data_IF_411307624115
#
_entry.id   IF_411307624115
#
_cell.length_a   1.000
_cell.length_b   1.000
_cell.length_c   1.000
_cell.angle_alpha   90.00
_cell.angle_beta   90.00
_cell.angle_gamma   90.00
#
_symmetry.space_group_name_H-M   'P 1'
#
loop_
_entity.id
_entity.type
_entity.pdbx_description
1 polymer ?
#
# COMPACT_ATOMS: atom_id res chain seq x y z
N UNK A 1 -25.03 -22.64 30.88
CA UNK A 1 -23.61 -22.68 29.60
C UNK A 1 -23.22 -21.64 29.78
N UNK A 2 -22.20 -21.34 30.30
CA UNK A 2 -21.67 -19.49 30.35
C UNK A 2 -20.41 -19.75 29.38
N UNK A 3 -20.45 -19.24 28.30
CA UNK A 3 -19.07 -19.34 27.71
C UNK A 3 -17.85 -18.45 28.29
N UNK A 4 -16.57 -19.28 27.89
CA UNK A 4 -16.00 -17.93 29.16
C UNK A 4 -15.51 -16.67 27.58
N UNK A 5 -14.72 -15.83 28.32
CA UNK A 5 -14.22 -14.65 27.76
C UNK A 5 -13.28 -14.98 26.48
N UNK A 6 -12.36 -16.20 26.86
CA UNK A 6 -11.35 -16.43 25.76
C UNK A 6 -13.04 -17.12 24.24
N UNK A 7 -13.50 -17.64 25.05
CA UNK A 7 -14.45 -17.94 23.51
C UNK A 7 -15.03 -17.06 22.74
N UNK A 8 -15.46 -15.83 23.35
CA UNK A 8 -15.93 -15.35 22.80
C UNK A 8 -15.11 -14.20 22.09
N UNK A 9 -13.80 -13.92 22.71
CA UNK A 9 -13.27 -13.35 21.54
C UNK A 9 -12.11 -14.31 20.28
N UNK A 10 -12.48 -15.39 20.85
CA UNK A 10 -12.50 -16.34 19.54
C UNK A 10 -13.28 -16.16 18.77
N UNK A 11 -14.23 -16.40 19.13
CA UNK A 11 -15.80 -16.12 18.16
C UNK A 11 -15.82 -15.06 17.45
N UNK A 12 -15.41 -13.95 17.87
CA UNK A 12 -15.24 -12.64 17.22
C UNK A 12 -14.22 -12.31 16.25
N UNK A 13 -13.25 -13.27 16.75
CA UNK A 13 -11.98 -12.88 15.54
C UNK A 13 -12.28 -13.60 14.22
N UNK A 14 -12.58 -15.29 14.46
CA UNK A 14 -13.33 -15.86 13.42
C UNK A 14 -14.90 -15.05 12.41
N UNK A 15 -15.09 -14.40 13.29
CA UNK A 15 -16.33 -13.79 12.49
C UNK A 15 -15.92 -12.87 11.59
N UNK A 16 -14.51 -12.13 11.28
CA UNK A 16 -14.31 -11.56 10.27
C UNK A 16 -14.17 -11.92 8.82
N UNK A 17 -15.22 -12.17 8.26
CA UNK A 17 -15.24 -12.77 6.69
C UNK A 17 -14.22 -11.98 6.08
N UNK A 18 -13.46 -12.71 5.26
CA UNK A 18 -12.00 -12.38 5.11
C UNK A 18 -12.61 -11.69 3.79
N UNK A 19 -11.47 -10.74 3.15
CA UNK A 19 -11.97 -9.70 2.19
C UNK A 19 -11.70 -10.52 1.02
N UNK A 20 -13.45 -10.60 0.61
CA UNK A 20 -12.88 -11.54 -1.23
C UNK A 20 -11.75 -11.51 -2.07
N UNK A 21 -11.60 -11.97 -3.16
CA UNK A 21 -10.44 -11.85 -4.14
C UNK A 21 -11.28 -10.33 -4.93
N UNK A 22 -12.09 -10.67 -5.25
CA UNK A 22 -12.66 -9.02 -5.77
C UNK A 22 -12.63 -8.04 -5.44
N UNK A 23 -13.18 -7.79 -3.62
CA UNK A 23 -12.70 -6.91 -3.47
C UNK A 23 -11.53 -6.37 -3.16
N UNK A 24 -10.63 -7.42 -3.07
CA UNK A 24 -9.49 -6.93 -3.10
C UNK A 24 -8.67 -6.74 -4.78
N UNK A 25 -9.14 -6.96 -5.75
CA UNK A 25 -8.84 -6.39 -6.91
C UNK A 25 -9.47 -4.95 -7.55
N UNK A 26 -11.00 -4.98 -6.88
CA UNK A 26 -11.20 -3.25 -7.31
C UNK A 26 -10.52 -2.46 -6.37
N UNK A 27 -9.87 -2.86 -4.79
CA UNK A 27 -9.35 -1.73 -3.82
C UNK A 27 -7.87 -1.36 -4.56
N UNK A 28 -7.50 -2.49 -5.35
CA UNK A 28 -6.11 -2.54 -5.85
C UNK A 28 -6.30 -1.72 -7.18
N UNK A 29 -7.21 -1.80 -7.90
CA UNK A 29 -7.43 -1.03 -9.31
C UNK A 29 -8.18 0.42 -9.15
N UNK A 30 -8.50 0.73 -7.82
CA UNK A 30 -9.06 1.90 -7.84
C UNK A 30 -7.75 2.88 -7.16
N UNK A 31 -6.94 2.33 -6.29
CA UNK A 31 -6.10 2.83 -5.89
C UNK A 31 -4.62 2.93 -6.86
N UNK A 32 -4.89 2.14 -7.60
CA UNK A 32 -3.61 2.51 -8.64
C UNK A 32 -4.24 3.67 -9.84
N UNK A 33 -5.51 3.25 -9.84
CA UNK A 33 -6.11 4.33 -10.73
C UNK A 33 -5.82 6.13 -10.18
N UNK A 34 -6.58 5.82 -8.78
CA UNK A 34 -6.41 7.03 -8.38
C UNK A 34 -4.92 7.95 -7.36
N UNK A 35 -3.87 6.70 -7.41
CA UNK A 35 -2.81 7.11 -7.67
C UNK A 35 -2.27 7.52 -8.91
N UNK A 36 -2.58 6.87 -9.95
CA UNK A 36 -1.79 8.27 -11.17
C UNK A 36 -2.90 9.13 -11.83
N UNK A 37 -3.74 9.40 -11.59
CA UNK A 37 -4.32 10.50 -11.73
C UNK A 37 -4.32 11.47 -10.83
N UNK A 38 -3.69 11.21 -9.66
CA UNK A 38 -2.88 12.14 -8.49
C UNK A 38 -1.40 13.00 -8.98
N UNK A 39 -0.67 11.58 -8.98
CA UNK A 39 1.06 11.44 -9.24
C UNK A 39 1.22 12.10 -10.97
N UNK A 40 0.57 12.00 -12.13
CA UNK A 40 0.71 12.29 -13.16
C UNK A 40 0.77 13.28 -13.64
N UNK A 41 -0.35 13.97 -12.82
CA UNK A 41 -0.68 15.30 -13.51
C UNK A 41 0.94 16.40 -12.88
N UNK A 42 1.04 15.99 -11.39
CA UNK A 42 1.97 16.79 -10.51
C UNK A 42 3.63 16.37 -11.22
N UNK A 43 3.81 15.43 -11.26
CA UNK A 43 5.14 14.83 -11.76
C UNK A 43 5.04 16.04 -13.82
N UNK A 44 4.33 15.88 -14.37
CA UNK A 44 4.38 16.35 -15.51
C UNK A 44 4.48 17.84 -15.37
N UNK A 45 3.66 18.63 -14.46
CA UNK A 45 3.57 20.26 -14.38
C UNK A 45 5.28 20.27 -13.72
N UNK A 46 6.19 19.54 -12.68
CA UNK A 46 7.06 20.03 -11.70
C UNK A 46 8.24 19.31 -12.99
N UNK A 47 8.19 18.49 -13.55
CA UNK A 47 9.05 18.09 -14.22
C UNK A 47 9.12 18.36 -15.87
N UNK A 48 8.19 19.51 -16.09
CA UNK A 48 8.07 19.95 -17.24
C UNK A 48 8.00 18.92 -18.65
N UNK A 49 7.78 18.39 -18.49
CA UNK A 49 7.32 16.47 -19.17
C UNK A 49 5.85 16.31 -19.70
N UNK A 50 5.46 15.24 -20.53
CA UNK A 50 4.62 15.23 -21.06
C UNK A 50 3.55 14.31 -20.33
N UNK A 51 2.26 14.31 -20.20
CA UNK A 51 1.52 14.11 -19.22
C UNK A 51 1.76 11.79 -19.54
N UNK A 52 1.79 11.62 -20.77
CA UNK A 52 1.68 10.34 -21.22
C UNK A 52 3.23 10.02 -20.65
N UNK A 53 3.80 10.41 -20.94
CA UNK A 53 5.29 9.80 -19.88
C UNK A 53 5.28 9.76 -18.62
N UNK A 54 4.78 10.46 -18.22
CA UNK A 54 4.43 10.60 -16.35
C UNK A 54 3.20 9.43 -16.22
N UNK A 55 2.66 9.56 -16.89
CA UNK A 55 1.72 7.92 -16.51
C UNK A 55 2.24 7.32 -16.63
N UNK A 56 3.11 6.56 -17.45
CA UNK A 56 4.03 5.62 -17.42
C UNK A 56 4.58 5.26 -16.51
N UNK A 57 5.84 6.33 -16.11
CA UNK A 57 5.85 6.25 -15.08
C UNK A 57 5.49 5.85 -13.79
N UNK A 58 4.42 6.66 -13.78
CA UNK A 58 3.79 6.29 -12.27
C UNK A 58 3.29 5.01 -12.51
N UNK A 59 2.81 4.15 -13.59
CA UNK A 59 2.37 2.71 -13.68
C UNK A 59 3.57 2.09 -13.41
N UNK A 60 4.89 2.45 -14.34
CA UNK A 60 6.04 1.77 -14.05
C UNK A 60 6.54 1.60 -12.24
N UNK A 61 6.76 2.57 -11.52
CA UNK A 61 7.11 2.55 -10.35
C UNK A 61 5.71 2.28 -9.03
N UNK A 62 4.62 2.36 -9.13
CA UNK A 62 3.60 1.20 -8.69
C UNK A 62 3.80 0.23 -9.04
N UNK A 63 3.87 -0.77 -10.23
CA UNK A 63 4.55 -1.83 -10.30
C UNK A 63 5.61 -2.37 -10.05
N UNK A 64 6.75 -1.96 -9.59
CA UNK A 64 7.88 -1.97 -9.02
C UNK A 64 7.97 -1.94 -7.73
N UNK A 65 6.91 -1.25 -7.01
CA UNK A 65 6.96 -0.74 -5.63
C UNK A 65 5.99 -2.39 -5.33
N UNK A 66 4.46 -2.40 -5.65
CA UNK A 66 3.95 -3.58 -5.53
C UNK A 66 5.13 -4.87 -5.34
N UNK A 67 5.09 -5.42 -6.58
CA UNK A 67 6.41 -6.30 -6.45
C UNK A 67 7.76 -6.59 -5.44
N UNK A 68 8.27 -5.11 -5.68
CA UNK A 68 8.96 -5.11 -4.49
C UNK A 68 8.51 -5.19 -2.75
N UNK A 69 7.55 -4.73 -2.59
CA UNK A 69 6.62 -5.32 -1.35
C UNK A 69 5.95 -6.78 -1.05
N UNK A 70 5.55 -7.29 -1.96
CA UNK A 70 5.31 -9.08 -2.14
C UNK A 70 6.92 -9.39 -1.81
N UNK A 71 7.98 -8.70 -2.67
CA UNK A 71 9.39 -9.61 -2.45
C UNK A 71 9.89 -9.59 -1.03
N UNK A 72 10.06 -8.19 -0.88
CA UNK A 72 10.01 -8.13 0.61
C UNK A 72 9.67 -8.52 1.58
N UNK A 73 8.29 -8.48 1.86
CA UNK A 73 7.50 -9.24 2.84
C UNK A 73 7.84 -10.39 2.69
N UNK A 74 7.73 -11.44 1.98
CA UNK A 74 7.99 -13.09 1.90
C UNK A 74 9.64 -13.31 2.26
N UNK A 75 10.30 -12.39 2.17
CA UNK A 75 11.76 -12.87 2.74
C UNK A 75 11.89 -12.17 4.08
N UNK A 76 10.90 -11.42 4.55
CA UNK A 76 11.32 -11.08 5.69
C UNK A 76 10.26 -11.83 6.45
N UNK A 77 9.22 -12.35 6.27
CA UNK A 77 8.60 -13.24 6.93
C UNK A 77 9.38 -14.33 7.03
N UNK A 78 10.01 -15.47 6.22
CA UNK A 78 11.36 -16.31 6.21
C UNK A 78 12.08 -15.84 7.47
N UNK A 79 12.78 -15.00 7.22
CA UNK A 79 13.57 -14.26 8.29
C UNK A 79 13.36 -14.81 9.54
N UNK A 80 12.08 -14.06 9.57
CA UNK A 80 11.01 -13.72 11.23
C UNK A 80 11.01 -15.54 11.63
N UNK A 81 10.53 -16.57 10.60
CA UNK A 81 10.17 -17.49 10.87
C UNK A 81 11.27 -18.30 11.18
N UNK A 82 12.70 -18.28 10.58
CA UNK A 82 14.15 -18.54 10.56
C UNK A 82 14.24 -18.26 12.32
N UNK A 83 14.77 -17.18 12.79
CA UNK A 83 15.21 -16.29 13.48
C UNK A 83 14.47 -16.18 14.52
N UNK A 84 12.89 -16.72 14.69
CA UNK A 84 12.33 -16.27 15.63
C UNK A 84 11.65 -15.03 16.05
N UNK A 85 11.97 -13.61 15.27
CA UNK A 85 12.39 -12.07 15.58
C UNK A 85 10.59 -12.01 16.01
N UNK A 86 10.79 -11.59 17.50
CA UNK A 86 9.47 -10.75 17.81
C UNK A 86 9.44 -9.18 16.92
N UNK A 87 8.06 -8.95 16.70
CA UNK A 87 7.66 -7.74 16.21
C UNK A 87 8.15 -6.82 17.20
N UNK A 88 8.89 -6.81 17.96
CA UNK A 88 9.48 -4.90 19.20
C UNK A 88 9.31 -4.43 17.92
N UNK A 89 9.31 -3.05 18.58
CA UNK A 89 9.39 -1.41 17.96
C UNK A 89 10.70 -1.46 17.31
N UNK A 90 11.64 -1.71 17.66
CA UNK A 90 13.02 -1.78 16.93
C UNK A 90 13.23 -2.61 15.52
N UNK A 91 12.39 -3.85 16.04
CA UNK A 91 12.25 -4.66 14.71
C UNK A 91 11.67 -3.83 13.21
N UNK A 92 9.91 -3.32 13.92
CA UNK A 92 9.51 -2.74 12.85
C UNK A 92 10.54 -1.53 12.48
N UNK A 93 11.31 -0.64 12.88
CA UNK A 93 11.55 0.30 12.38
C UNK A 93 12.93 -0.35 11.51
N UNK A 94 13.30 -1.38 11.80
CA UNK A 94 14.57 -1.86 11.00
C UNK A 94 14.20 -2.60 9.75
N UNK A 95 12.43 -2.87 9.81
CA UNK A 95 11.78 -4.14 8.57
C UNK A 95 11.51 -2.81 7.74
N UNK A 96 10.85 -1.33 7.92
CA UNK A 96 10.80 0.07 7.74
C UNK A 96 12.04 0.45 6.45
N UNK A 97 12.92 0.92 7.56
CA UNK A 97 14.04 1.09 6.73
C UNK A 97 14.90 0.39 5.62
N UNK A 98 14.72 -1.40 6.07
CA UNK A 98 15.05 -2.18 4.99
C UNK A 98 14.35 -1.87 3.71
N UNK A 99 12.64 -2.32 3.83
CA UNK A 99 11.85 -1.82 3.31
C UNK A 99 12.29 -0.59 1.87
N UNK A 100 12.12 0.60 3.15
CA UNK A 100 12.20 1.82 1.89
C UNK A 100 13.85 2.00 1.68
N UNK A 101 15.28 1.77 2.04
CA UNK A 101 16.58 1.65 1.50
C UNK A 101 16.08 0.81 0.16
N UNK A 102 15.59 -1.02 -0.05
CA UNK A 102 15.80 -1.48 -0.65
C UNK A 102 14.64 -0.69 -1.74
N UNK A 103 13.89 0.07 -1.56
CA UNK A 103 12.80 0.53 -2.63
C UNK A 103 13.36 1.87 -3.66
N UNK A 104 14.35 2.37 -2.65
CA UNK A 104 15.01 3.45 -3.19
C UNK A 104 16.02 3.10 -4.12
N UNK A 105 17.16 1.80 -4.04
CA UNK A 105 17.80 1.29 -4.61
C UNK A 105 16.79 0.77 -6.18
N UNK A 106 15.66 0.65 -5.85
CA UNK A 106 14.63 -0.08 -7.15
C UNK A 106 14.48 1.33 -8.14
N UNK A 107 13.78 1.94 -7.38
CA UNK A 107 12.83 3.82 -8.02
C UNK A 107 13.94 4.29 -8.64
N UNK A 108 14.97 4.67 -7.72
CA UNK A 108 15.82 5.79 -8.05
C UNK A 108 16.82 5.59 -9.09
N UNK A 109 17.01 4.49 -9.19
CA UNK A 109 17.96 4.26 -10.58
C UNK A 109 16.54 4.20 -11.88
N UNK A 110 15.92 3.37 -11.52
CA UNK A 110 15.04 3.50 -12.91
C UNK A 110 14.33 4.98 -13.21
N UNK A 111 14.29 5.50 -12.00
CA UNK A 111 13.61 6.92 -12.53
C UNK A 111 14.75 7.77 -12.81
N UNK A 112 15.90 7.58 -12.73
CA UNK A 112 17.26 8.18 -13.28
C UNK A 112 16.70 7.88 -14.33
N UNK A 113 17.37 7.35 -15.13
CA UNK A 113 17.29 6.57 -16.57
C UNK A 113 16.20 6.55 -17.02
N UNK A 114 14.71 6.78 -16.75
CA UNK A 114 13.95 7.21 -17.37
C UNK A 114 13.50 8.27 -17.91
N UNK A 115 14.03 9.40 -16.36
CA UNK A 115 13.66 10.72 -16.95
C UNK A 115 15.00 11.53 -17.25
N UNK A 116 16.21 11.05 -17.50
CA UNK A 116 17.47 11.66 -17.84
C UNK A 116 17.79 12.10 -17.05
N UNK A 117 17.62 11.83 -15.67
CA UNK A 117 17.82 13.41 -14.64
C UNK A 117 19.49 12.39 -13.61
N UNK A 118 19.78 12.84 -13.05
CA UNK A 118 20.32 12.69 -11.99
C UNK A 118 20.08 12.07 -10.77
N UNK A 119 21.42 11.08 -10.36
CA UNK A 119 20.62 10.27 -9.19
C UNK A 119 20.29 10.72 -8.16
N UNK A 120 21.09 12.09 -7.82
CA UNK A 120 20.84 13.13 -6.85
C UNK A 120 19.19 13.22 -7.10
N UNK A 121 18.78 13.84 -7.84
CA UNK A 121 17.54 14.27 -8.20
C UNK A 121 16.01 13.45 -8.36
N UNK A 122 16.59 12.52 -8.99
CA UNK A 122 15.78 11.10 -8.65
C UNK A 122 15.43 10.18 -7.47
N UNK A 123 16.89 11.00 -6.55
CA UNK A 123 16.20 10.45 -5.33
C UNK A 123 15.48 11.61 -4.47
N UNK A 124 15.69 13.05 -4.90
CA UNK A 124 14.71 13.72 -4.37
C UNK A 124 13.35 14.04 -4.41
N UNK A 125 13.32 13.39 -5.88
CA UNK A 125 11.85 13.08 -6.69
C UNK A 125 11.19 12.00 -5.67
N UNK A 126 12.19 10.71 -5.50
CA UNK A 126 11.54 9.63 -4.94
C UNK A 126 11.14 10.16 -3.35
N UNK A 127 11.72 11.07 -2.39
CA UNK A 127 11.62 11.66 -1.28
C UNK A 127 9.62 12.23 -1.54
N UNK A 128 10.08 12.93 -2.36
CA UNK A 128 8.70 13.99 -2.99
C UNK A 128 7.85 13.19 -3.30
N UNK A 129 7.73 11.64 -3.95
CA UNK A 129 6.63 11.03 -3.91
C UNK A 129 5.74 10.33 -2.86
N UNK A 130 7.33 9.65 -2.09
CA UNK A 130 6.79 8.99 -1.09
C UNK A 130 6.28 9.68 -0.11
N UNK A 131 6.63 11.32 0.22
CA UNK A 131 5.65 12.51 1.32
C UNK A 131 4.29 12.72 0.59
N UNK A 132 4.59 12.50 -0.57
CA UNK A 132 2.45 12.72 -1.14
C UNK A 132 2.14 11.75 -0.91
N UNK A 133 2.58 10.39 -1.20
CA UNK A 133 2.02 9.21 -1.62
C UNK A 133 1.19 8.42 -0.13
N UNK A 134 2.22 8.80 0.86
CA UNK A 134 1.62 8.52 2.25
C UNK A 134 0.67 8.97 2.85
N UNK A 135 0.32 10.37 2.83
CA UNK A 135 -1.08 10.84 3.20
C UNK A 135 -1.88 10.53 2.27
N UNK A 136 -1.73 10.42 0.55
CA UNK A 136 -2.41 9.55 0.32
C UNK A 136 -3.55 8.24 0.16
N UNK A 137 -2.15 7.25 1.02
CA UNK A 137 -2.43 6.36 1.09
C UNK A 137 -3.56 6.09 2.26
N UNK A 138 -2.91 6.98 3.06
CA UNK A 138 -3.99 6.75 4.50
C UNK A 138 -5.30 7.47 4.58
N UNK A 139 -5.07 8.45 3.59
CA UNK A 139 -6.72 8.88 3.44
C UNK A 139 -7.81 7.94 2.42
N UNK A 140 -7.31 7.05 1.71
CA UNK A 140 -7.56 6.07 0.11
C UNK A 140 -7.77 5.14 1.32
N UNK A 141 -7.08 4.68 2.34
CA UNK A 141 -7.53 3.31 3.19
C UNK A 141 -8.78 3.57 3.75
N UNK A 142 -8.66 5.03 4.18
CA UNK A 142 -9.61 5.29 5.76
C UNK A 142 -10.89 5.57 5.14
N UNK A 143 -10.92 6.15 3.46
CA UNK A 143 -12.43 6.62 2.65
C UNK A 143 -13.05 5.00 2.51
N UNK A 144 -12.09 4.37 2.00
CA UNK A 144 -12.53 2.59 1.52
C UNK A 144 -13.12 1.83 2.67
N UNK A 145 -12.42 1.86 3.83
CA UNK A 145 -12.93 1.25 4.71
C UNK A 145 -14.22 1.85 5.64
N UNK A 146 -14.32 3.08 5.76
CA UNK A 146 -15.69 3.98 6.11
C UNK A 146 -16.35 3.66 5.06
N UNK A 147 -16.55 3.38 3.98
CA UNK A 147 -17.26 3.48 3.10
C UNK A 147 -17.96 1.89 2.96
N UNK A 148 -16.72 1.00 2.97
CA UNK A 148 -17.66 -0.80 3.19
C UNK A 148 -18.11 -0.96 4.39
N UNK A 149 -17.52 -0.38 5.79
CA UNK A 149 -18.43 -0.28 6.92
C UNK A 149 -19.88 -0.17 6.95
N UNK A 150 -19.84 1.20 5.97
CA UNK A 150 -21.55 1.13 5.97
C UNK A 150 -22.16 0.95 4.69
N UNK A 151 -21.74 0.33 3.60
CA UNK A 151 -22.48 -0.94 2.74
C UNK A 151 -22.63 -2.44 3.67
N UNK A 152 -21.67 -2.70 4.19
CA UNK A 152 -21.89 -3.73 5.31
C UNK A 152 -23.06 -3.32 6.06
N UNK A 153 -22.93 -2.13 7.04
CA UNK A 153 -23.75 -2.15 7.98
C UNK A 153 -25.98 -1.96 7.34
N UNK A 154 -25.55 -1.22 6.29
CA UNK A 154 -26.51 -1.10 5.32
C UNK A 154 -27.03 -2.43 4.67
N UNK A 155 -26.24 -3.54 4.49
CA UNK A 155 -26.63 -4.90 4.33
C UNK A 155 -27.46 -5.30 4.88
N UNK A 156 -26.92 -5.59 6.31
CA UNK A 156 -27.04 -6.46 7.64
C UNK A 156 -28.58 -5.75 8.37
N UNK A 157 -29.10 -4.47 8.00
CA UNK A 157 -30.29 -3.67 8.10
C UNK A 157 -31.15 -4.55 7.38
N UNK A 158 -30.82 -4.12 6.02
CA UNK A 158 -31.80 -4.82 5.19
C UNK A 158 -32.07 -6.67 5.25
N UNK A 159 -31.49 -7.41 6.08
CA UNK A 159 -31.41 -8.71 6.34
C UNK A 159 -32.67 -8.86 7.68
N UNK A 160 -32.33 -7.65 8.66
CA UNK A 160 -33.29 -8.09 9.79
C UNK A 160 -34.27 -7.21 9.48
N UNK A 161 -34.62 -6.48 8.61
CA UNK A 161 -36.00 -6.22 7.94
C UNK A 161 -36.69 -7.18 6.92
N UNK A 162 -36.51 -7.90 7.03
CA UNK A 162 -37.32 -9.18 5.96
C UNK A 162 -37.48 -10.43 6.94
#
# INVERSE_FOLDING_TARGET
>A
MIMSKSQQRAARNASVAPKTLRERALHASLFEIGGVILVAPLLAWIMNHSLVMMGAMTVMISTVAMLWNMVYNALFDRLRNRYGLTMSLTTRVLHAMGFEAGLILAVVPLAAWWLTISLMEAFWLDIGLLLMFLPYTLLFNWAYDTLRERIVQRRVARCEAL
#
